data_IF_936869303587
#
_entry.id   IF_936869303587
#
_cell.length_a   1.000
_cell.length_b   1.000
_cell.length_c   1.000
_cell.angle_alpha   90.00
_cell.angle_beta   90.00
_cell.angle_gamma   90.00
#
_symmetry.space_group_name_H-M   'P 1'
#
loop_
_entity.id
_entity.type
_entity.pdbx_description
1 polymer ?
#
# COMPACT_ATOMS: atom_id res chain seq x y z
N UNK A 1 80.48 30.48 -88.99
CA UNK A 1 79.45 31.16 -88.11
C UNK A 1 77.58 30.65 -88.06
N UNK A 2 77.47 29.45 -87.88
CA UNK A 2 75.89 28.57 -88.42
C UNK A 2 75.74 27.70 -87.41
N UNK A 3 76.23 27.43 -86.48
CA UNK A 3 75.75 26.38 -85.67
C UNK A 3 74.99 27.55 -84.08
N UNK A 4 74.11 28.18 -83.83
CA UNK A 4 73.98 28.75 -82.97
C UNK A 4 72.62 28.80 -83.24
N UNK A 5 71.93 28.77 -84.30
CA UNK A 5 70.55 29.26 -84.76
C UNK A 5 69.17 27.94 -84.39
N UNK A 6 70.11 26.69 -84.54
CA UNK A 6 69.22 25.74 -84.28
C UNK A 6 68.94 25.41 -82.82
N UNK A 7 69.22 25.82 -81.98
CA UNK A 7 68.61 25.69 -80.65
C UNK A 7 67.81 27.03 -80.09
N UNK A 8 67.79 27.78 -80.40
CA UNK A 8 66.57 28.44 -80.29
C UNK A 8 65.02 28.39 -80.54
N UNK A 9 64.74 27.66 -81.52
CA UNK A 9 63.28 26.95 -81.86
C UNK A 9 62.73 25.95 -80.82
N UNK A 10 63.33 25.13 -80.33
CA UNK A 10 63.24 23.90 -79.52
C UNK A 10 62.90 24.43 -78.44
N UNK A 11 63.20 25.53 -77.85
CA UNK A 11 63.13 26.43 -76.27
C UNK A 11 61.58 27.33 -76.57
N UNK A 12 61.61 27.62 -78.17
CA UNK A 12 60.08 28.73 -77.91
C UNK A 12 58.59 27.68 -78.36
N UNK A 13 59.27 26.12 -78.82
CA UNK A 13 58.07 25.50 -78.65
C UNK A 13 57.69 24.87 -77.52
N UNK A 14 58.78 24.49 -76.97
CA UNK A 14 58.81 24.01 -75.06
C UNK A 14 57.55 24.81 -74.46
N UNK A 15 57.94 26.15 -74.60
CA UNK A 15 57.46 27.54 -73.75
C UNK A 15 56.04 28.15 -74.50
N UNK A 16 55.80 27.60 -75.45
CA UNK A 16 54.39 27.41 -76.03
C UNK A 16 53.53 26.49 -75.66
N UNK A 17 54.05 24.81 -75.49
CA UNK A 17 53.28 23.83 -74.78
C UNK A 17 52.61 23.81 -73.30
N UNK A 18 53.71 24.61 -72.66
CA UNK A 18 53.28 24.96 -71.43
C UNK A 18 51.82 25.99 -71.22
N UNK A 19 51.66 26.43 -71.70
CA UNK A 19 50.38 27.32 -71.65
C UNK A 19 48.88 26.78 -72.22
N UNK A 20 48.83 25.62 -72.20
CA UNK A 20 47.67 25.05 -72.91
C UNK A 20 46.77 24.46 -71.63
N UNK A 21 47.06 24.75 -70.26
CA UNK A 21 46.23 24.07 -69.36
C UNK A 21 46.22 25.02 -68.67
N UNK A 22 46.68 26.62 -68.42
CA UNK A 22 46.15 27.62 -67.83
C UNK A 22 44.71 28.65 -67.71
N UNK A 23 43.96 28.30 -69.08
CA UNK A 23 42.73 28.51 -69.05
C UNK A 23 41.39 28.03 -69.32
N UNK A 24 41.73 26.58 -69.03
CA UNK A 24 40.74 25.70 -69.90
C UNK A 24 40.15 24.97 -68.37
N UNK A 25 39.06 24.85 -68.07
CA UNK A 25 38.51 23.56 -66.74
C UNK A 25 38.70 22.90 -66.92
N UNK A 26 39.10 21.96 -66.27
CA UNK A 26 39.78 21.14 -65.53
C UNK A 26 38.00 19.90 -65.71
N UNK A 27 37.25 20.43 -66.05
CA UNK A 27 35.97 19.88 -65.83
C UNK A 27 35.69 19.67 -67.55
N UNK A 28 35.14 18.15 -67.80
CA UNK A 28 35.53 17.59 -69.32
C UNK A 28 33.89 18.03 -69.70
N UNK A 29 32.92 18.32 -68.86
CA UNK A 29 31.49 18.79 -69.16
C UNK A 29 31.96 20.21 -69.56
N UNK A 30 32.53 20.79 -69.54
CA UNK A 30 32.98 22.56 -69.22
C UNK A 30 33.75 22.72 -70.39
N UNK A 31 35.18 21.88 -70.67
CA UNK A 31 36.26 21.99 -71.24
C UNK A 31 36.01 20.98 -72.55
N UNK A 32 35.01 20.44 -72.69
CA UNK A 32 35.29 19.55 -73.88
C UNK A 32 36.76 18.52 -73.65
N UNK A 33 37.16 17.98 -74.95
CA UNK A 33 38.06 17.21 -74.86
C UNK A 33 39.50 17.59 -74.20
N UNK A 34 40.01 18.76 -74.27
CA UNK A 34 40.92 19.65 -73.68
C UNK A 34 41.12 19.64 -72.58
N UNK A 35 39.95 20.05 -71.74
CA UNK A 35 39.69 20.10 -70.33
C UNK A 35 39.75 18.63 -69.35
N UNK A 36 39.71 17.81 -70.89
CA UNK A 36 39.63 15.97 -69.91
C UNK A 36 41.06 15.69 -70.08
N UNK A 37 41.88 16.33 -70.97
CA UNK A 37 43.36 15.81 -71.21
C UNK A 37 44.04 16.47 -70.13
N UNK A 38 43.69 18.46 -70.05
CA UNK A 38 44.38 18.52 -68.98
C UNK A 38 44.17 18.16 -67.71
N UNK A 39 42.92 17.77 -67.16
CA UNK A 39 42.46 17.22 -66.06
C UNK A 39 43.18 15.81 -65.46
N UNK A 40 43.61 15.48 -66.54
CA UNK A 40 44.56 13.59 -66.41
C UNK A 40 45.21 13.99 -65.85
N UNK A 41 46.12 15.67 -67.32
CA UNK A 41 47.65 16.08 -66.76
C UNK A 41 48.19 16.27 -65.51
N UNK A 42 46.49 17.19 -64.65
CA UNK A 42 47.05 18.16 -63.74
C UNK A 42 46.47 17.25 -62.46
N UNK A 43 46.39 16.07 -62.13
CA UNK A 43 45.80 15.36 -61.20
C UNK A 43 44.62 15.73 -60.73
N UNK A 44 43.71 16.96 -61.57
CA UNK A 44 42.53 17.24 -61.02
C UNK A 44 41.30 16.33 -60.95
N UNK A 45 40.94 15.12 -61.83
CA UNK A 45 40.06 14.05 -61.10
C UNK A 45 40.66 13.41 -60.21
N UNK A 46 42.11 12.78 -59.22
CA UNK A 46 42.39 12.21 -58.57
C UNK A 46 41.83 12.97 -57.38
N UNK A 47 41.45 14.14 -57.01
CA UNK A 47 41.36 15.33 -56.40
C UNK A 47 40.13 15.34 -55.89
N UNK A 48 39.02 14.89 -57.07
CA UNK A 48 37.75 15.17 -57.45
C UNK A 48 36.92 13.79 -56.58
N UNK A 49 37.59 12.33 -56.88
CA UNK A 49 37.21 11.35 -56.28
C UNK A 49 37.91 11.27 -55.19
N UNK A 50 39.07 11.83 -54.57
CA UNK A 50 39.07 12.00 -53.25
C UNK A 50 37.99 12.81 -52.50
N UNK A 51 37.79 13.82 -52.71
CA UNK A 51 37.23 14.77 -52.65
C UNK A 51 35.23 13.66 -51.77
N UNK A 52 35.25 13.24 -53.39
CA UNK A 52 33.75 12.45 -53.01
C UNK A 52 34.23 11.40 -52.61
N UNK A 53 34.63 10.80 -52.14
CA UNK A 53 35.00 9.38 -51.53
C UNK A 53 35.39 10.04 -49.46
N UNK A 54 35.95 11.15 -49.72
CA UNK A 54 35.58 11.64 -48.32
C UNK A 54 34.29 12.12 -48.12
N UNK A 55 33.65 12.90 -48.70
CA UNK A 55 32.28 13.01 -48.63
C UNK A 55 31.12 11.79 -48.03
N UNK A 56 31.59 11.01 -49.04
CA UNK A 56 30.84 9.55 -48.69
C UNK A 56 31.31 8.87 -47.65
N UNK A 57 32.29 8.73 -46.84
CA UNK A 57 32.89 8.25 -45.52
C UNK A 57 32.20 8.89 -44.69
N UNK A 58 32.20 10.62 -44.40
CA UNK A 58 31.17 11.45 -43.86
C UNK A 58 29.75 10.92 -43.95
N UNK A 59 29.18 10.87 -45.16
CA UNK A 59 27.68 10.98 -45.07
C UNK A 59 27.71 9.34 -44.49
N UNK A 60 28.59 8.19 -44.85
CA UNK A 60 28.19 6.88 -43.99
C UNK A 60 28.17 6.81 -42.79
N UNK A 61 29.28 7.68 -42.23
CA UNK A 61 29.81 7.92 -40.98
C UNK A 61 28.42 8.61 -39.83
N UNK A 62 27.93 9.41 -40.78
CA UNK A 62 26.33 10.18 -40.07
C UNK A 62 25.46 9.28 -40.09
N UNK A 63 25.08 8.20 -40.97
CA UNK A 63 24.13 7.45 -41.18
C UNK A 63 24.40 6.50 -40.51
N UNK A 64 25.41 5.74 -40.07
CA UNK A 64 25.59 5.04 -38.81
C UNK A 64 25.11 5.65 -37.27
N UNK A 65 25.43 6.71 -37.10
CA UNK A 65 25.45 7.62 -35.78
C UNK A 65 23.86 7.79 -35.52
N UNK A 66 22.75 8.17 -37.05
CA UNK A 66 21.55 8.43 -36.75
C UNK A 66 20.57 6.77 -36.49
N UNK A 67 21.16 5.77 -37.32
CA UNK A 67 20.82 4.47 -36.85
C UNK A 67 21.18 4.01 -35.51
N UNK A 68 22.10 4.24 -35.04
CA UNK A 68 22.73 4.09 -33.24
C UNK A 68 21.86 5.05 -32.49
N UNK A 69 21.39 6.06 -33.20
CA UNK A 69 20.53 7.49 -31.99
C UNK A 69 19.26 7.26 -32.10
N UNK A 70 18.53 6.27 -33.70
CA UNK A 70 16.83 5.54 -33.50
C UNK A 70 16.95 4.44 -32.69
N UNK A 71 18.08 3.38 -32.55
CA UNK A 71 18.02 2.39 -32.26
C UNK A 71 17.84 2.48 -30.68
N UNK A 72 18.74 3.75 -30.24
CA UNK A 72 18.99 3.91 -28.53
C UNK A 72 17.38 4.51 -28.10
N UNK A 73 17.04 5.36 -28.83
CA UNK A 73 15.36 5.96 -28.82
C UNK A 73 14.50 4.56 -28.66
N UNK A 74 14.60 3.95 -29.94
CA UNK A 74 13.50 3.14 -29.85
C UNK A 74 13.38 2.13 -28.33
N UNK A 75 14.72 1.65 -28.00
CA UNK A 75 14.73 0.81 -26.93
C UNK A 75 14.47 1.84 -25.55
N UNK A 76 14.89 3.29 -25.75
CA UNK A 76 14.35 4.18 -24.46
C UNK A 76 12.59 3.81 -24.68
N UNK A 77 12.14 3.91 -26.47
CA UNK A 77 10.73 4.35 -25.88
C UNK A 77 10.06 3.00 -25.32
N UNK A 78 10.67 1.90 -25.34
CA UNK A 78 10.48 0.43 -24.91
C UNK A 78 9.92 0.63 -23.70
N UNK A 79 11.13 0.83 -22.80
CA UNK A 79 11.67 0.94 -21.65
C UNK A 79 10.25 2.14 -20.85
N UNK A 80 10.36 3.15 -21.55
CA UNK A 80 9.23 4.06 -20.88
C UNK A 80 7.52 3.46 -20.69
N UNK A 81 7.67 2.83 -22.37
CA UNK A 81 6.32 2.11 -22.07
C UNK A 81 5.82 0.97 -21.23
N UNK A 82 7.09 0.53 -20.65
CA UNK A 82 6.97 -0.86 -19.70
C UNK A 82 6.86 -0.06 -18.25
N UNK A 83 7.52 0.45 -17.67
CA UNK A 83 7.44 1.10 -17.10
C UNK A 83 5.87 2.06 -16.67
N UNK A 84 5.55 3.00 -17.73
CA UNK A 84 3.98 3.03 -17.35
C UNK A 84 3.19 2.07 -17.35
N UNK A 85 3.51 1.23 -18.30
CA UNK A 85 2.17 0.08 -17.70
C UNK A 85 2.42 -0.53 -16.28
N UNK A 86 4.00 -0.57 -15.65
CA UNK A 86 3.87 -1.02 -14.66
C UNK A 86 3.33 0.27 -13.73
N UNK A 87 3.27 1.31 -13.25
CA UNK A 87 2.60 2.04 -12.92
C UNK A 87 1.28 1.98 -13.06
N UNK A 88 0.82 2.27 -13.91
CA UNK A 88 -1.17 1.82 -13.99
C UNK A 88 -1.55 0.15 -13.56
N UNK A 89 -0.83 -0.58 -13.49
CA UNK A 89 -1.16 -1.55 -12.82
C UNK A 89 -0.70 -1.44 -11.36
N UNK A 90 0.24 -0.76 -10.73
CA UNK A 90 0.12 -0.04 -9.50
C UNK A 90 -1.20 1.18 -9.20
N UNK A 91 -1.22 2.00 -9.98
CA UNK A 91 -2.64 2.61 -9.23
C UNK A 91 -3.77 1.63 -9.20
N UNK A 92 -4.00 1.10 -10.12
CA UNK A 92 -4.70 0.16 -10.30
C UNK A 92 -5.22 -0.86 -9.05
N UNK A 93 -4.02 -1.31 -8.37
CA UNK A 93 -4.27 -1.71 -7.02
C UNK A 93 -4.03 -0.69 -6.02
N UNK A 94 -4.14 0.13 -5.91
CA UNK A 94 -3.94 1.17 -5.16
C UNK A 94 -5.33 1.86 -4.90
N UNK A 95 -5.90 2.10 -5.89
CA UNK A 95 -7.58 2.10 -6.52
C UNK A 95 -8.38 1.15 -5.65
N UNK A 96 -7.99 -0.12 -5.90
CA UNK A 96 -8.85 -1.23 -5.27
C UNK A 96 -8.83 -1.63 -3.90
N UNK A 97 -7.17 -1.01 -3.18
CA UNK A 97 -7.13 -0.93 -1.88
C UNK A 97 -7.81 0.55 -1.00
N UNK A 98 -7.87 1.26 -1.52
CA UNK A 98 -8.80 2.51 -1.30
C UNK A 98 -10.13 2.01 -0.74
N UNK A 99 -11.00 1.24 -1.83
CA UNK A 99 -11.91 1.01 -2.33
C UNK A 99 -12.72 0.03 -1.27
N UNK A 100 -11.39 -0.75 -0.67
CA UNK A 100 -11.15 -1.71 0.22
C UNK A 100 -11.73 -1.00 1.64
N UNK A 101 -10.49 -0.19 2.03
CA UNK A 101 -10.43 0.84 3.14
C UNK A 101 -11.73 1.56 2.99
N UNK A 102 -11.93 2.12 1.74
CA UNK A 102 -13.55 3.03 2.61
C UNK A 102 -14.86 2.16 2.51
N UNK A 103 -15.02 0.82 2.20
CA UNK A 103 -15.83 0.15 2.68
C UNK A 103 -15.84 -0.39 3.54
N UNK A 104 -14.20 -0.56 4.51
CA UNK A 104 -14.12 -1.42 5.99
C UNK A 104 -14.60 0.01 6.50
N UNK A 105 -14.23 1.43 6.54
CA UNK A 105 -14.37 2.22 7.44
C UNK A 105 -16.03 2.39 7.25
N UNK A 106 -16.57 2.33 6.42
CA UNK A 106 -18.48 2.51 6.22
C UNK A 106 -18.58 1.59 6.79
N UNK A 107 -18.48 0.28 7.07
CA UNK A 107 -18.83 -0.88 7.89
C UNK A 107 -18.36 -0.52 9.48
N UNK A 108 -17.39 -0.16 9.57
CA UNK A 108 -17.31 0.61 11.19
C UNK A 108 -18.15 1.58 11.66
N UNK A 109 -18.30 2.20 10.66
CA UNK A 109 -19.19 3.48 10.75
C UNK A 109 -20.71 2.90 10.82
N UNK A 110 -21.02 1.90 10.21
CA UNK A 110 -22.33 1.54 10.38
C UNK A 110 -22.23 0.47 11.62
N UNK A 111 -21.63 -0.14 11.99
CA UNK A 111 -21.69 -0.78 13.59
C UNK A 111 -21.39 0.36 14.35
N UNK A 112 -21.20 1.16 14.31
CA UNK A 112 -21.03 2.49 15.96
C UNK A 112 -22.39 2.01 16.07
N UNK A 113 -23.72 2.98 16.07
CA UNK A 113 -24.66 2.83 16.32
C UNK A 113 -25.51 1.07 16.74
N UNK A 114 -24.48 0.21 16.40
CA UNK A 114 -24.93 -1.33 16.34
C UNK A 114 -24.02 -1.66 18.22
N UNK A 115 -22.70 -0.49 18.39
CA UNK A 115 -21.78 -0.88 20.03
C UNK A 115 -22.50 0.27 20.28
N UNK A 116 -22.85 1.23 20.37
CA UNK A 116 -24.02 1.98 21.52
C UNK A 116 -25.14 1.07 21.73
N UNK A 117 -25.68 0.63 20.73
CA UNK A 117 -27.08 -0.10 21.74
C UNK A 117 -26.70 -1.57 22.50
N UNK A 118 -25.63 -2.18 21.82
CA UNK A 118 -25.16 -2.78 22.87
C UNK A 118 -24.48 -2.39 24.39
N UNK A 119 -24.15 -1.36 24.36
CA UNK A 119 -23.75 -0.63 25.72
C UNK A 119 -25.45 -0.40 26.57
N UNK A 120 -26.12 -0.03 25.91
CA UNK A 120 -27.16 0.57 26.27
C UNK A 120 -27.93 -1.14 26.92
N UNK A 121 -27.86 -1.96 26.10
CA UNK A 121 -28.31 -3.14 26.78
C UNK A 121 -27.47 -3.66 28.01
N UNK A 122 -26.21 -3.61 27.80
CA UNK A 122 -25.14 -4.15 29.03
C UNK A 122 -25.84 -3.50 30.53
N UNK A 123 -26.34 -1.89 29.83
CA UNK A 123 -26.21 -1.14 31.09
C UNK A 123 -27.61 -1.48 31.78
N UNK A 124 -28.92 -1.74 30.89
CA UNK A 124 -29.53 -2.29 31.37
C UNK A 124 -29.51 -3.60 32.11
N UNK A 125 -29.10 -4.93 31.88
CA UNK A 125 -29.01 -6.11 32.22
C UNK A 125 -28.18 -5.58 33.62
N UNK A 126 -27.07 -4.95 33.53
CA UNK A 126 -26.89 -4.74 34.76
C UNK A 126 -27.44 -3.91 35.50
N UNK A 127 -28.35 -3.34 35.71
CA UNK A 127 -29.79 -2.75 36.60
C UNK A 127 -30.58 -4.44 36.82
N UNK A 128 -31.02 -5.21 35.92
CA UNK A 128 -31.62 -5.80 35.87
C UNK A 128 -30.92 -7.08 37.21
N UNK A 129 -29.50 -7.54 37.30
CA UNK A 129 -28.81 -7.78 38.30
C UNK A 129 -28.94 -7.40 39.39
N UNK A 130 -28.63 -5.93 39.22
CA UNK A 130 -29.04 -5.06 41.17
C UNK A 130 -30.29 -5.25 41.03
N UNK A 131 -31.18 -5.41 40.72
CA UNK A 131 -32.67 -5.22 41.31
C UNK A 131 -33.09 -6.74 41.55
N UNK A 132 -32.56 -7.41 40.97
CA UNK A 132 -33.00 -9.31 41.31
C UNK A 132 -31.95 -9.29 42.88
N UNK A 133 -30.21 -8.82 42.65
CA UNK A 133 -30.18 -9.27 44.10
C UNK A 133 -30.63 -8.52 45.07
N UNK A 134 -30.76 -6.81 44.98
CA UNK A 134 -31.69 -6.26 46.20
C UNK A 134 -32.67 -7.34 46.32
N UNK A 135 -33.47 -7.80 45.89
CA UNK A 135 -34.87 -8.54 45.63
C UNK A 135 -34.56 -9.96 46.57
N UNK A 136 -33.92 -10.40 46.01
CA UNK A 136 -33.00 -11.68 46.68
C UNK A 136 -32.79 -11.35 48.34
N UNK A 137 -31.96 -10.10 48.62
CA UNK A 137 -31.40 -9.77 49.92
C UNK A 137 -32.99 -9.57 50.49
N UNK A 138 -34.06 -8.62 49.89
CA UNK A 138 -34.87 -8.91 50.79
C UNK A 138 -35.77 -9.91 51.70
N UNK A 139 -35.53 -10.95 50.02
CA UNK A 139 -36.27 -12.38 50.33
C UNK A 139 -35.37 -12.98 51.34
N UNK A 140 -34.53 -12.93 51.53
CA UNK A 140 -33.42 -13.28 53.14
C UNK A 140 -34.13 -12.60 54.34
N UNK A 141 -33.83 -11.05 54.05
CA UNK A 141 -34.60 -10.66 55.18
C UNK A 141 -35.52 -11.29 56.14
N UNK A 142 -36.29 -11.63 55.18
CA UNK A 142 -37.87 -11.77 55.18
C UNK A 142 -37.96 -12.98 55.89
N UNK A 143 -37.21 -14.33 54.81
CA UNK A 143 -37.00 -15.55 55.55
C UNK A 143 -36.35 -15.56 56.80
N UNK A 144 -35.17 -14.89 57.47
CA UNK A 144 -34.70 -14.38 57.98
C UNK A 144 -35.66 -14.05 58.96
N UNK A 145 -36.47 -13.37 59.20
CA UNK A 145 -37.19 -12.61 60.16
C UNK A 145 -38.87 -13.47 60.48
N UNK A 146 -39.27 -14.70 59.68
CA UNK A 146 -40.02 -15.77 59.98
C UNK A 146 -39.06 -17.07 60.32
N UNK A 147 -37.68 -16.81 60.08
CA UNK A 147 -37.32 -18.48 60.78
C UNK A 147 -36.99 -17.45 62.44
N UNK A 148 -36.90 -16.19 62.44
CA UNK A 148 -36.11 -15.89 64.11
C UNK A 148 -38.10 -15.80 64.97
N UNK A 149 -39.01 -15.59 64.40
CA UNK A 149 -39.93 -15.49 64.81
C UNK A 149 -40.84 -16.75 65.03
N UNK A 150 -40.91 -17.69 63.94
CA UNK A 150 -41.02 -19.27 64.10
C UNK A 150 -40.29 -19.83 65.66
N UNK A 151 -38.77 -19.62 65.70
CA UNK A 151 -37.72 -20.13 66.80
C UNK A 151 -38.84 -19.53 68.49
N UNK A 152 -38.90 -17.86 68.23
CA UNK A 152 -39.46 -17.74 69.51
C UNK A 152 -41.03 -17.86 69.73
N UNK A 153 -41.99 -18.47 68.94
CA UNK A 153 -43.03 -19.07 69.28
C UNK A 153 -42.79 -20.31 69.33
N UNK A 154 -42.33 -21.25 69.17
CA UNK A 154 -42.06 -22.63 69.86
C UNK A 154 -41.44 -22.56 70.85
N UNK A 155 -40.34 -21.35 71.25
CA UNK A 155 -39.57 -21.20 72.47
C UNK A 155 -40.78 -20.78 73.45
N UNK A 156 -41.78 -19.44 73.42
CA UNK A 156 -42.67 -19.63 74.19
C UNK A 156 -44.02 -20.73 74.50
N UNK A 157 -43.87 -21.72 73.69
CA UNK A 157 -45.35 -22.62 73.83
C UNK A 157 -44.08 -23.96 74.33
N UNK A 158 -42.83 -23.87 74.54
CA UNK A 158 -42.39 -24.53 75.11
C UNK A 158 -42.70 -24.01 76.49
N UNK A 159 -41.96 -22.86 77.28
CA UNK A 159 -42.28 -22.47 78.23
C UNK A 159 -43.82 -22.62 79.03
N UNK A 160 -44.80 -22.42 78.11
CA UNK A 160 -46.55 -22.43 78.52
C UNK A 160 -46.51 -23.73 78.97
N UNK A 161 -46.20 -25.10 78.13
CA UNK A 161 -46.16 -25.83 78.13
C UNK A 161 -45.72 -26.40 79.81
N UNK A 162 -44.45 -26.04 79.98
CA UNK A 162 -43.73 -26.19 81.29
C UNK A 162 -44.40 -26.08 82.40
N UNK A 163 -44.45 -24.74 82.22
CA UNK A 163 -45.53 -23.73 83.16
C UNK A 163 -46.86 -24.33 83.36
N UNK A 164 -47.46 -24.95 82.96
CA UNK A 164 -48.65 -25.57 82.83
C UNK A 164 -48.28 -26.97 83.66
N UNK A 165 -47.53 -27.69 83.16
CA UNK A 165 -46.88 -29.18 83.68
C UNK A 165 -46.49 -28.76 85.12
N UNK A 166 -45.61 -27.90 85.28
CA UNK A 166 -45.05 -27.45 86.62
C UNK A 166 -46.60 -27.28 87.68
N UNK A 167 -47.85 -26.45 87.24
CA UNK A 167 -48.94 -26.04 88.04
C UNK A 167 -49.34 -27.26 88.63
N UNK A 168 -49.51 -28.32 87.41
CA UNK A 168 -50.40 -29.61 87.59
C UNK A 168 -49.67 -30.44 88.88
N UNK A 169 -48.21 -30.81 89.05
CA UNK A 169 -47.06 -31.06 89.84
C UNK A 169 -47.67 -30.47 90.97
N UNK A 170 -47.51 -29.13 90.77
CA UNK A 170 -47.71 -28.50 92.11
C UNK A 170 -49.45 -28.98 93.12
N UNK A 171 -50.21 -28.79 92.06
CA UNK A 171 -51.52 -29.20 92.34
C UNK A 171 -51.65 -30.58 92.98
N UNK A 172 -51.37 -31.70 92.65
CA UNK A 172 -50.79 -32.78 92.56
C UNK A 172 -50.10 -33.28 93.85
N UNK A 173 -48.97 -32.47 94.30
CA UNK A 173 -48.12 -32.18 95.70
C UNK A 173 -49.81 -31.71 96.81
N UNK A 174 -50.34 -30.61 96.45
CA UNK A 174 -51.35 -30.26 97.50
C UNK A 174 -52.29 -31.06 97.89
N UNK A 175 -52.95 -31.62 96.72
CA UNK A 175 -54.09 -32.30 97.13
C UNK A 175 -53.33 -33.84 97.58
N UNK A 176 -51.72 -34.33 97.35
CA UNK A 176 -51.00 -35.48 98.29
C UNK A 176 -50.69 -34.71 99.69
N UNK A 177 -50.48 -33.42 99.58
CA UNK A 177 -50.35 -33.28 101.45
C UNK A 177 -52.02 -33.34 101.93
N UNK A 178 -52.82 -32.48 101.36
CA UNK A 178 -54.10 -32.60 101.95
C UNK A 178 -54.69 -33.97 102.10
N UNK A 179 -54.14 -34.99 101.47
CA UNK A 179 -54.67 -36.41 101.61
C UNK A 179 -53.59 -37.11 102.78
N UNK A 180 -52.62 -36.67 102.74
CA UNK A 180 -51.78 -36.89 103.98
C UNK A 180 -52.19 -35.82 105.60
N UNK A 181 -52.42 -34.57 105.48
CA UNK A 181 -53.38 -34.32 106.62
C UNK A 181 -54.59 -34.75 107.18
N UNK A 182 -55.22 -35.19 106.24
CA UNK A 182 -56.87 -35.77 106.71
C UNK A 182 -56.27 -37.26 107.28
N UNK A 183 -55.02 -38.26 106.72
CA UNK A 183 -54.84 -39.06 107.75
C UNK A 183 -54.00 -39.41 108.74
N UNK A 184 -53.54 -38.24 108.51
CA UNK A 184 -52.64 -38.00 110.17
C UNK A 184 -53.65 -37.36 111.16
N UNK A 185 -55.11 -36.95 111.32
CA UNK A 185 -56.08 -36.49 111.55
C UNK A 185 -55.82 -35.39 112.64
N UNK A 186 -55.03 -33.76 111.97
CA UNK A 186 -55.44 -32.62 112.33
C UNK A 186 -56.19 -32.29 111.11
#
# INVERSE_FOLDING_TARGET
MTALARSGALVSLALLLSGCCSGVTSDPREGGLAGGVCGQATGAYGQRIDDRTALLASLDGSRRALEGDLSGLDAKADALLSALRGERRSLERQRRDLAGLSRDLAAMTAASPRRAALVEEIGALDRQVADALAANAGRERSARALRSGASSAIDAGIVERSIAEAGRRQRERDAEMARIRNALGV
#
